data_IF_808081109823
#
_entry.id   IF_808081109823
#
_cell.length_a   1.000
_cell.length_b   1.000
_cell.length_c   1.000
_cell.angle_alpha   90.00
_cell.angle_beta   90.00
_cell.angle_gamma   90.00
#
_symmetry.space_group_name_H-M   'P 1'
#
loop_
_entity.id
_entity.type
_entity.pdbx_description
1 polymer ?
#
# COMPACT_ATOMS: atom_id res chain seq x y z
N UNK A 1 -2.45 9.38 -116.58
CA UNK A 1 -2.46 8.15 -116.31
C UNK A 1 -1.98 8.10 -114.46
N UNK A 2 -2.94 7.84 -113.56
CA UNK A 2 -2.27 7.83 -112.63
C UNK A 2 -3.38 7.18 -112.06
N UNK A 3 -2.46 6.02 -111.46
CA UNK A 3 -3.32 4.86 -110.80
C UNK A 3 -3.70 4.85 -109.33
N UNK A 4 -4.62 4.57 -108.97
CA UNK A 4 -5.63 4.81 -107.88
C UNK A 4 -5.32 3.45 -106.71
N UNK A 5 -4.48 3.56 -105.65
CA UNK A 5 -4.46 2.46 -104.74
C UNK A 5 -5.38 2.22 -103.54
N UNK A 6 -6.12 1.41 -103.44
CA UNK A 6 -6.98 1.18 -102.51
C UNK A 6 -6.28 0.37 -101.55
N UNK A 7 -5.94 1.24 -100.21
CA UNK A 7 -5.50 0.23 -99.21
C UNK A 7 -6.76 -0.04 -98.40
N UNK A 8 -6.80 -1.37 -98.03
CA UNK A 8 -7.73 -2.40 -97.27
C UNK A 8 -7.54 -2.01 -95.99
N UNK A 9 -8.19 -1.73 -94.92
CA UNK A 9 -8.00 -2.09 -93.97
C UNK A 9 -8.86 -2.74 -93.50
N UNK A 10 -7.69 -4.07 -92.67
CA UNK A 10 -8.08 -4.74 -91.99
C UNK A 10 -7.93 -4.87 -91.22
N UNK A 11 -9.55 -5.20 -90.43
CA UNK A 11 -9.45 -5.08 -88.89
C UNK A 11 -9.64 -6.23 -88.45
N UNK A 12 -8.66 -6.57 -87.58
CA UNK A 12 -8.30 -8.12 -86.72
C UNK A 12 -9.06 -7.51 -85.39
N UNK A 13 -10.52 -7.94 -85.44
CA UNK A 13 -11.29 -8.59 -84.40
C UNK A 13 -10.37 -9.19 -83.50
N UNK A 14 -9.63 -9.12 -82.43
CA UNK A 14 -9.46 -9.93 -81.95
C UNK A 14 -10.47 -9.91 -80.50
N UNK A 15 -11.41 -11.04 -80.64
CA UNK A 15 -12.26 -11.27 -79.54
C UNK A 15 -11.37 -11.43 -78.14
N UNK A 16 -11.35 -9.96 -76.92
CA UNK A 16 -10.90 -10.23 -75.97
C UNK A 16 -12.01 -10.56 -75.24
N UNK A 17 -11.30 -12.37 -74.63
CA UNK A 17 -12.36 -13.50 -74.32
C UNK A 17 -12.08 -12.79 -72.66
N UNK A 18 -13.01 -12.13 -71.98
CA UNK A 18 -13.10 -11.47 -70.73
C UNK A 18 -12.50 -12.78 -69.94
N UNK A 19 -11.71 -12.77 -69.31
CA UNK A 19 -11.24 -13.86 -68.26
C UNK A 19 -11.73 -12.65 -66.94
N UNK A 20 -13.01 -13.92 -66.86
CA UNK A 20 -13.23 -13.21 -65.40
C UNK A 20 -12.75 -13.42 -64.71
N UNK A 21 -12.22 -11.95 -63.88
CA UNK A 21 -11.64 -11.57 -62.60
C UNK A 21 -12.45 -12.55 -61.66
N UNK A 22 -11.80 -13.79 -61.26
CA UNK A 22 -12.36 -14.83 -59.93
C UNK A 22 -12.43 -13.42 -58.89
N UNK A 23 -13.53 -12.98 -58.05
CA UNK A 23 -13.83 -12.14 -57.34
C UNK A 23 -12.34 -12.13 -56.63
N UNK A 24 -11.89 -10.30 -56.31
CA UNK A 24 -10.71 -10.17 -56.07
C UNK A 24 -11.75 -9.22 -54.80
N UNK A 25 -11.41 -10.24 -53.72
CA UNK A 25 -11.20 -10.02 -52.63
C UNK A 25 -10.60 -8.28 -51.58
N UNK A 26 -10.86 -7.81 -50.90
CA UNK A 26 -10.41 -6.31 -51.16
C UNK A 26 -10.01 -6.48 -49.27
N UNK A 27 -9.14 -5.96 -49.13
CA UNK A 27 -8.49 -5.94 -47.31
C UNK A 27 -9.90 -5.43 -46.59
N UNK A 28 -9.85 -6.24 -45.44
CA UNK A 28 -10.84 -5.33 -44.17
C UNK A 28 -10.45 -3.81 -44.07
N UNK A 29 -11.99 -3.99 -43.42
CA UNK A 29 -12.23 -2.12 -43.06
C UNK A 29 -11.99 -2.41 -41.51
N UNK A 30 -10.86 -2.05 -40.97
CA UNK A 30 -10.61 -1.86 -39.42
C UNK A 30 -11.26 -1.12 -38.85
N UNK A 31 -12.16 -1.25 -38.16
CA UNK A 31 -13.13 -0.32 -37.01
C UNK A 31 -12.70 -0.35 -35.70
N UNK A 32 -12.10 0.47 -34.95
CA UNK A 32 -11.79 0.71 -33.45
C UNK A 32 -12.98 1.53 -32.75
N UNK A 33 -12.88 1.41 -31.46
CA UNK A 33 -13.27 2.08 -30.81
C UNK A 33 -12.18 3.50 -30.58
N UNK A 34 -12.45 4.37 -30.28
CA UNK A 34 -11.40 5.69 -30.16
C UNK A 34 -10.72 5.01 -28.46
N UNK A 35 -11.58 4.94 -27.93
CA UNK A 35 -11.41 4.79 -26.34
C UNK A 35 -12.34 3.94 -25.29
N UNK A 36 -11.75 2.82 -24.87
CA UNK A 36 -12.21 1.95 -23.64
C UNK A 36 -11.73 2.06 -22.53
N UNK A 37 -12.72 2.22 -21.65
CA UNK A 37 -12.51 1.82 -20.18
C UNK A 37 -12.40 0.50 -19.01
N UNK A 38 -11.21 0.06 -18.77
CA UNK A 38 -11.52 -1.54 -18.26
C UNK A 38 -10.64 -1.88 -17.56
N UNK A 39 -11.56 -2.29 -16.28
CA UNK A 39 -11.41 -2.03 -14.83
C UNK A 39 -10.46 -3.78 -14.52
N UNK A 40 -9.24 -3.18 -13.50
CA UNK A 40 -8.56 -4.62 -13.01
C UNK A 40 -9.67 -5.70 -12.16
N UNK A 41 -9.29 -6.63 -11.82
CA UNK A 41 -9.49 -8.06 -11.63
C UNK A 41 -9.62 -7.76 -9.97
N UNK A 42 -10.10 -8.69 -9.22
CA UNK A 42 -9.45 -8.94 -7.66
C UNK A 42 -8.08 -9.23 -8.01
N UNK A 43 -7.64 -10.29 -8.55
CA UNK A 43 -5.87 -10.78 -8.95
C UNK A 43 -5.36 -9.38 -8.76
N UNK A 44 -5.37 -8.31 -9.53
CA UNK A 44 -5.19 -7.13 -10.40
C UNK A 44 -4.49 -7.38 -11.58
N UNK A 45 -4.90 -8.10 -12.57
CA UNK A 45 -4.95 -8.34 -13.51
C UNK A 45 -6.46 -8.24 -14.44
N UNK A 46 -6.16 -8.30 -15.82
CA UNK A 46 -7.04 -8.48 -17.08
C UNK A 46 -6.72 -8.74 -18.26
N UNK A 47 -7.13 -9.90 -19.30
CA UNK A 47 -7.35 -9.87 -20.41
C UNK A 47 -8.14 -9.28 -21.41
N UNK A 48 -7.75 -8.71 -21.74
CA UNK A 48 -8.79 -7.73 -22.89
C UNK A 48 -9.23 -9.16 -24.30
N UNK A 49 -10.29 -8.57 -24.68
CA UNK A 49 -10.46 -9.66 -25.82
C UNK A 49 -10.97 -8.51 -27.09
N UNK A 50 -10.47 -8.63 -27.79
CA UNK A 50 -10.32 -8.71 -29.67
C UNK A 50 -11.70 -7.90 -29.87
N UNK A 51 -12.55 -8.48 -29.49
CA UNK A 51 -13.70 -8.03 -29.51
C UNK A 51 -14.70 -6.58 -28.71
N UNK A 52 -13.71 -6.42 -27.60
CA UNK A 52 -13.32 -4.66 -26.80
C UNK A 52 -12.83 -3.73 -27.43
N UNK A 53 -12.07 -3.86 -28.49
CA UNK A 53 -12.01 -2.78 -29.35
C UNK A 53 -12.29 -2.46 -30.50
N UNK A 54 -13.13 -3.60 -31.26
CA UNK A 54 -13.38 -3.72 -32.41
C UNK A 54 -15.05 -3.00 -32.62
N UNK A 55 -15.14 -2.38 -33.18
CA UNK A 55 -16.49 -1.33 -33.11
C UNK A 55 -17.19 -1.40 -34.54
N UNK A 56 -17.18 -2.69 -35.01
CA UNK A 56 -17.40 -3.62 -36.35
C UNK A 56 -17.17 -3.18 -37.40
N UNK A 57 -15.65 -3.90 -37.55
CA UNK A 57 -14.95 -4.39 -38.50
C UNK A 57 -15.63 -4.92 -39.56
N UNK A 58 -15.47 -4.83 -40.79
CA UNK A 58 -16.35 -5.52 -41.52
C UNK A 58 -15.09 -5.92 -43.11
N UNK A 59 -15.66 -6.63 -44.22
CA UNK A 59 -14.63 -7.24 -45.06
C UNK A 59 -16.18 -7.51 -46.15
N UNK A 60 -15.50 -7.68 -47.13
CA UNK A 60 -17.05 -8.51 -48.13
C UNK A 60 -16.67 -9.48 -48.51
N UNK A 61 -15.51 -10.57 -47.80
CA UNK A 61 -15.66 -11.76 -48.01
C UNK A 61 -16.06 -12.62 -46.48
N UNK A 62 -15.67 -11.56 -45.21
CA UNK A 62 -15.56 -11.63 -44.27
C UNK A 62 -14.37 -12.03 -43.03
N UNK A 63 -14.59 -11.43 -41.95
CA UNK A 63 -13.67 -11.83 -40.70
C UNK A 63 -13.42 -12.68 -40.70
N UNK A 64 -12.06 -13.69 -40.54
CA UNK A 64 -11.49 -14.69 -40.07
C UNK A 64 -10.49 -14.90 -38.95
N UNK A 65 -9.64 -13.41 -38.53
CA UNK A 65 -9.31 -13.43 -37.02
C UNK A 65 -9.46 -11.71 -36.60
N UNK A 66 -9.39 -11.60 -35.00
CA UNK A 66 -9.19 -10.76 -34.57
C UNK A 66 -7.98 -10.81 -33.58
N UNK A 67 -6.70 -10.03 -33.45
CA UNK A 67 -5.70 -10.35 -33.11
C UNK A 67 -4.86 -8.76 -31.96
N UNK A 68 -4.57 -8.97 -30.96
CA UNK A 68 -4.56 -7.69 -30.14
C UNK A 68 -2.73 -7.78 -30.54
N UNK A 69 -1.69 -6.62 -30.07
CA UNK A 69 -0.48 -6.61 -30.18
C UNK A 69 -0.13 -6.73 -28.69
N UNK A 70 -1.42 -6.51 -28.05
CA UNK A 70 -1.10 -6.71 -26.36
C UNK A 70 -2.53 -6.43 -25.82
N UNK A 71 -2.56 -7.90 -24.78
CA UNK A 71 -3.72 -7.84 -24.31
C UNK A 71 -4.08 -8.44 -22.85
N UNK A 72 -2.73 -8.42 -22.41
CA UNK A 72 -3.25 -8.68 -20.68
C UNK A 72 -2.40 -7.45 -19.85
N UNK A 73 -2.75 -6.96 -18.75
CA UNK A 73 -2.46 -6.02 -18.05
C UNK A 73 -2.60 -5.91 -17.02
N UNK A 74 -1.73 -5.25 -15.98
CA UNK A 74 -1.66 -5.80 -14.11
C UNK A 74 -1.73 -3.96 -14.02
N UNK A 75 -2.00 -4.19 -12.36
CA UNK A 75 -0.98 -3.25 -11.62
C UNK A 75 -0.16 -1.70 -11.84
N UNK A 76 0.60 -2.90 -12.62
CA UNK A 76 1.76 -1.79 -13.07
C UNK A 76 2.06 -1.18 -14.62
N UNK A 77 0.28 -1.50 -14.88
CA UNK A 77 -0.37 -0.91 -16.22
C UNK A 77 -1.24 0.12 -16.20
N UNK A 78 -1.92 0.63 -14.90
CA UNK A 78 -2.97 1.11 -14.47
C UNK A 78 -2.32 2.91 -15.29
N UNK A 79 -3.55 3.25 -16.13
CA UNK A 79 -2.96 4.49 -17.00
C UNK A 79 -3.60 4.01 -18.40
N UNK A 80 -3.40 5.18 -19.15
CA UNK A 80 -3.68 4.78 -21.11
C UNK A 80 -2.72 4.03 -21.62
N UNK A 81 -3.01 3.51 -22.13
CA UNK A 81 -2.20 2.86 -23.22
C UNK A 81 -3.08 2.74 -24.78
N UNK A 82 -2.17 2.23 -25.92
CA UNK A 82 -2.67 2.47 -26.77
C UNK A 82 -2.49 1.11 -27.87
N UNK A 83 -3.26 0.08 -27.75
CA UNK A 83 -3.78 -1.54 -28.61
C UNK A 83 -4.01 -1.05 -29.96
N UNK A 84 -3.50 -1.80 -30.64
CA UNK A 84 -3.67 -2.34 -32.27
C UNK A 84 -4.47 -3.26 -32.08
N UNK A 85 -5.71 -3.45 -32.79
CA UNK A 85 -6.28 -4.77 -33.07
C UNK A 85 -5.68 -4.76 -34.93
N UNK A 86 -5.16 -5.66 -34.80
CA UNK A 86 -5.42 -6.70 -36.78
C UNK A 86 -6.28 -6.97 -36.98
N UNK A 87 -7.27 -6.94 -37.52
CA UNK A 87 -8.15 -7.81 -38.55
C UNK A 87 -7.72 -8.49 -39.90
N UNK A 88 -8.21 -9.61 -39.93
CA UNK A 88 -7.93 -10.89 -40.69
C UNK A 88 -8.68 -11.41 -41.71
N UNK A 89 -9.20 -11.35 -42.78
CA UNK A 89 -10.22 -11.50 -43.83
C UNK A 89 -9.80 -13.12 -43.83
N UNK A 90 -10.72 -13.77 -44.64
CA UNK A 90 -10.95 -15.26 -44.91
C UNK A 90 -9.95 -15.88 -45.83
N UNK A 91 -9.36 -14.51 -46.96
CA UNK A 91 -8.41 -14.61 -47.83
C UNK A 91 -7.12 -14.14 -47.36
N UNK A 92 -6.88 -13.67 -45.77
CA UNK A 92 -5.61 -13.75 -45.56
C UNK A 92 -4.76 -12.20 -45.80
N UNK A 93 -5.87 -11.01 -46.22
CA UNK A 93 -5.56 -9.84 -46.20
C UNK A 93 -5.83 -8.91 -44.52
N UNK A 94 -4.87 -7.96 -44.50
CA UNK A 94 -5.00 -7.56 -42.84
C UNK A 94 -5.19 -6.20 -42.57
N UNK A 95 -6.07 -5.58 -42.02
CA UNK A 95 -6.04 -4.00 -41.86
C UNK A 95 -6.06 -3.97 -40.51
N UNK A 96 -5.56 -2.95 -39.65
CA UNK A 96 -5.65 -2.28 -38.33
C UNK A 96 -5.96 -1.24 -37.93
N UNK A 97 -6.41 -1.39 -37.17
CA UNK A 97 -7.14 0.06 -36.02
C UNK A 97 -6.53 -0.06 -34.80
N UNK A 98 -6.31 1.33 -34.00
CA UNK A 98 -5.99 1.46 -32.92
C UNK A 98 -7.14 2.30 -31.65
N UNK A 99 -6.90 1.53 -30.68
CA UNK A 99 -7.70 2.15 -29.24
C UNK A 99 -6.96 2.77 -28.47
N UNK A 100 -7.21 3.72 -27.81
CA UNK A 100 -6.78 3.73 -26.22
C UNK A 100 -7.28 3.05 -25.22
N UNK A 101 -6.91 2.09 -24.41
CA UNK A 101 -7.17 1.77 -23.36
C UNK A 101 -7.15 2.04 -22.02
N UNK A 102 -7.82 2.39 -21.16
CA UNK A 102 -7.59 2.80 -19.90
C UNK A 102 -7.82 2.15 -18.99
N UNK A 103 -6.91 1.49 -18.47
CA UNK A 103 -6.52 0.86 -17.33
C UNK A 103 -7.02 1.41 -16.22
N UNK A 104 -8.08 1.00 -15.15
CA UNK A 104 -8.35 1.60 -13.53
C UNK A 104 -8.26 0.65 -12.91
N UNK A 105 -8.30 1.01 -12.01
CA UNK A 105 -8.38 0.06 -10.13
C UNK A 105 -9.60 1.08 -9.56
N UNK A 106 -10.37 0.32 -9.22
CA UNK A 106 -11.57 0.77 -8.56
C UNK A 106 -12.27 0.34 -7.57
N UNK A 107 -10.83 -0.84 -7.29
CA UNK A 107 -11.17 -1.61 -5.41
C UNK A 107 -10.62 -0.44 -4.60
N UNK A 108 -11.51 -0.54 -3.24
CA UNK A 108 -10.54 0.16 -2.23
C UNK A 108 -10.20 -0.94 -1.03
N UNK A 109 -8.79 -0.52 -1.01
CA UNK A 109 -8.03 -1.60 -0.01
C UNK A 109 -8.74 -2.47 1.18
N UNK A 110 -9.05 -3.46 1.05
CA UNK A 110 -9.27 -4.15 2.90
C UNK A 110 -8.25 -3.93 3.72
N UNK A 111 -8.98 -3.42 4.78
CA UNK A 111 -8.47 -2.98 5.77
C UNK A 111 -8.87 -4.04 6.75
N UNK A 112 -7.50 -4.60 7.72
CA UNK A 112 -7.70 -4.93 8.49
C UNK A 112 -6.48 -4.72 9.70
N UNK A 113 -7.56 -4.02 10.50
CA UNK A 113 -6.39 -3.32 12.36
C UNK A 113 -6.58 -4.40 13.71
N UNK A 114 -5.79 -4.26 14.32
CA UNK A 114 -5.66 -4.93 15.15
C UNK A 114 -7.17 -4.43 15.69
N UNK A 115 -8.35 -5.01 16.85
CA UNK A 115 -9.15 -4.60 17.93
C UNK A 115 -8.37 -4.03 18.84
N UNK A 116 -7.43 -4.40 19.62
CA UNK A 116 -6.79 -3.27 20.31
C UNK A 116 -5.55 -3.90 20.56
N UNK A 117 -4.27 -2.97 20.80
CA UNK A 117 -2.94 -2.53 21.21
C UNK A 117 -1.89 -2.19 22.59
N UNK A 118 -1.76 -2.75 23.48
CA UNK A 118 -0.74 -2.10 24.61
C UNK A 118 0.45 -1.78 24.18
N UNK A 119 0.60 -0.38 24.49
CA UNK A 119 2.19 0.35 23.78
C UNK A 119 2.84 0.49 25.06
N UNK A 120 4.29 0.37 25.32
CA UNK A 120 4.78 0.91 26.62
C UNK A 120 6.01 1.76 26.06
N UNK A 121 6.15 3.26 26.76
CA UNK A 121 6.75 4.21 26.25
C UNK A 121 8.08 3.72 26.69
N UNK A 122 9.10 4.56 25.58
CA UNK A 122 10.44 3.91 26.19
C UNK A 122 10.97 5.01 26.95
N UNK A 123 12.81 4.63 27.45
CA UNK A 123 13.72 5.05 28.35
C UNK A 123 13.29 6.29 28.50
N UNK A 124 13.18 7.03 27.28
CA UNK A 124 13.05 8.76 27.37
C UNK A 124 11.77 9.26 27.45
N UNK A 125 10.80 8.51 28.10
CA UNK A 125 9.30 8.76 27.96
C UNK A 125 8.20 8.74 26.97
N UNK A 126 8.53 8.46 25.93
CA UNK A 126 8.28 8.43 24.57
C UNK A 126 7.86 7.62 23.62
N UNK A 127 7.01 7.39 22.60
CA UNK A 127 6.68 6.48 21.52
C UNK A 127 6.05 6.69 20.69
N UNK A 128 6.51 6.65 19.51
CA UNK A 128 6.12 7.31 17.74
C UNK A 128 5.32 5.90 17.98
N UNK A 129 3.83 6.27 17.26
CA UNK A 129 3.35 4.81 16.83
C UNK A 129 3.47 4.77 15.79
N UNK A 130 3.28 3.76 15.01
CA UNK A 130 3.55 3.28 13.31
C UNK A 130 2.35 2.73 13.04
N UNK A 131 1.62 2.78 11.62
CA UNK A 131 1.02 2.41 11.06
C UNK A 131 1.06 0.51 11.13
N UNK A 132 2.34 0.62 11.00
CA UNK A 132 2.36 -1.33 11.18
C UNK A 132 1.85 -1.31 12.73
N UNK A 133 1.78 -1.14 13.54
CA UNK A 133 1.81 -1.33 14.76
C UNK A 133 0.06 -1.43 14.68
N UNK A 134 -0.72 -0.94 13.94
CA UNK A 134 -2.04 -1.01 14.05
C UNK A 134 -2.70 -2.20 13.11
N UNK A 135 -1.84 -2.16 12.19
CA UNK A 135 -2.15 -3.66 11.17
C UNK A 135 -2.31 -4.80 11.38
N UNK A 136 -3.07 -5.76 10.92
CA UNK A 136 -3.33 -6.95 11.11
C UNK A 136 -3.56 -7.86 10.11
N UNK A 137 -2.51 -7.10 8.63
CA UNK A 137 -2.38 -8.04 7.53
C UNK A 137 -3.25 -7.15 6.49
N UNK A 138 -3.68 -5.86 6.43
CA UNK A 138 -4.60 -5.38 5.42
C UNK A 138 -3.56 -5.35 4.10
N UNK A 139 -4.58 -5.68 2.81
CA UNK A 139 -4.50 -5.79 1.46
C UNK A 139 -5.44 -5.55 0.11
N UNK A 140 -4.75 -5.10 -0.62
CA UNK A 140 -5.39 -4.99 -1.95
C UNK A 140 -5.25 -6.01 -3.29
N UNK A 141 -5.64 -5.70 -4.11
CA UNK A 141 -5.53 -6.51 -5.52
C UNK A 141 -4.35 -5.65 -6.31
N UNK A 142 -3.76 -4.51 -6.01
CA UNK A 142 -2.86 -3.58 -6.36
C UNK A 142 -2.01 -3.37 -4.94
N UNK A 143 -1.45 -2.55 -4.14
CA UNK A 143 -0.67 -2.23 -3.34
C UNK A 143 -1.68 -1.46 -2.76
N UNK A 144 -1.31 -1.25 -1.44
CA UNK A 144 -1.84 -0.39 -0.49
C UNK A 144 -0.68 0.44 0.80
N UNK A 145 -0.97 1.37 0.47
CA UNK A 145 -0.30 2.36 1.45
C UNK A 145 -0.56 2.75 2.97
N UNK A 146 -0.40 2.49 4.35
CA UNK A 146 -0.92 2.74 5.31
C UNK A 146 -0.17 3.61 5.96
N UNK A 147 -1.37 4.71 6.72
CA UNK A 147 -1.07 6.07 7.01
C UNK A 147 -1.55 5.70 8.36
N UNK A 148 -1.11 6.61 9.20
CA UNK A 148 -1.88 7.05 10.69
C UNK A 148 -1.73 8.55 10.45
N UNK A 149 -2.26 9.47 11.67
CA UNK A 149 -1.84 10.99 11.66
C UNK A 149 -0.43 10.81 12.55
N UNK A 150 0.23 11.62 12.80
CA UNK A 150 1.10 11.75 13.69
C UNK A 150 0.67 11.63 14.88
N UNK A 151 1.54 10.77 15.96
CA UNK A 151 0.90 10.37 16.92
C UNK A 151 2.10 9.87 18.22
N UNK A 152 2.58 10.50 18.47
CA UNK A 152 3.65 10.41 20.28
C UNK A 152 2.98 10.57 21.78
N UNK A 153 3.34 8.80 22.18
CA UNK A 153 2.51 8.84 23.44
C UNK A 153 3.43 9.29 24.32
N UNK A 154 3.40 9.72 25.12
CA UNK A 154 4.39 9.65 26.42
C UNK A 154 4.01 9.48 27.96
N UNK A 155 4.71 9.95 28.91
CA UNK A 155 4.25 9.54 30.14
C UNK A 155 3.11 9.91 30.71
N UNK A 156 2.89 11.20 30.49
CA UNK A 156 1.10 11.69 30.79
C UNK A 156 0.49 10.63 30.14
N UNK A 157 0.17 9.89 29.11
CA UNK A 157 -0.49 9.20 28.35
C UNK A 157 -0.73 7.66 29.35
N UNK A 158 0.07 7.26 30.08
CA UNK A 158 -0.20 5.82 30.81
C UNK A 158 -0.84 6.19 31.53
N UNK A 159 -1.60 4.73 31.50
CA UNK A 159 -2.80 4.68 32.11
C UNK A 159 -4.34 4.67 31.61
N UNK A 160 -3.79 5.63 30.31
CA UNK A 160 -5.16 5.90 29.21
C UNK A 160 -5.43 5.29 28.02
N UNK A 161 -6.10 5.61 27.12
CA UNK A 161 -6.38 4.62 26.05
C UNK A 161 -7.12 5.68 25.03
N UNK A 162 -7.13 5.58 24.10
CA UNK A 162 -7.67 6.28 22.94
C UNK A 162 -8.35 5.47 21.52
N UNK A 163 -8.80 5.86 21.12
CA UNK A 163 -9.28 5.30 19.34
C UNK A 163 -7.94 5.92 18.20
N UNK A 164 -7.26 5.37 17.85
CA UNK A 164 -6.81 6.03 16.56
C UNK A 164 -6.89 5.46 15.14
N UNK A 165 -6.79 6.02 14.27
CA UNK A 165 -7.59 5.75 13.15
C UNK A 165 -6.05 5.11 11.75
N UNK A 166 -6.37 4.31 11.41
CA UNK A 166 -5.60 3.80 10.20
C UNK A 166 -6.17 3.94 8.88
N UNK A 167 -5.44 4.64 8.05
CA UNK A 167 -6.00 4.77 6.62
C UNK A 167 -4.99 4.02 5.77
N UNK A 168 -5.81 3.12 4.70
CA UNK A 168 -4.96 2.81 3.42
C UNK A 168 -5.40 3.23 2.44
N UNK A 169 -4.69 3.53 1.64
CA UNK A 169 -5.19 3.92 -0.08
C UNK A 169 -4.26 3.36 -0.85
N UNK A 170 -4.63 3.19 -2.21
CA UNK A 170 -3.98 2.60 -3.29
C UNK A 170 -3.51 3.66 -4.06
N UNK A 171 -2.44 3.34 -4.88
CA UNK A 171 -2.01 3.74 -6.18
C UNK A 171 -3.01 4.77 -7.07
N UNK A 172 -4.12 4.13 -7.37
CA UNK A 172 -5.30 4.70 -7.81
C UNK A 172 -6.37 5.53 -7.45
N UNK A 173 -5.96 5.84 -5.58
CA UNK A 173 -6.55 6.88 -4.57
C UNK A 173 -8.14 6.48 -4.15
N UNK A 174 -7.97 4.85 -4.13
CA UNK A 174 -8.93 4.15 -3.73
C UNK A 174 -8.51 4.44 -2.38
N UNK A 175 -9.75 4.47 -0.88
CA UNK A 175 -9.29 4.38 0.06
C UNK A 175 -10.25 3.73 0.85
N UNK A 176 -9.85 3.52 2.34
CA UNK A 176 -10.37 2.91 3.61
C UNK A 176 -9.86 3.22 4.76
N UNK A 177 -10.60 2.63 6.00
CA UNK A 177 -9.97 3.21 6.73
C UNK A 177 -10.61 2.38 7.95
N UNK A 178 -9.97 2.07 9.00
CA UNK A 178 -10.41 1.05 10.33
C UNK A 178 -9.70 1.82 12.12
N UNK A 179 -10.76 1.90 12.89
CA UNK A 179 -9.93 2.09 14.42
C UNK A 179 -9.33 0.94 14.87
N UNK A 180 -8.11 1.09 15.79
CA UNK A 180 -7.45 0.56 16.70
C UNK A 180 -7.26 1.23 18.23
N UNK A 181 -7.96 0.37 19.56
CA UNK A 181 -7.92 1.17 20.80
C UNK A 181 -6.43 0.91 21.17
N UNK A 182 -5.88 2.14 21.65
CA UNK A 182 -4.45 1.99 22.13
C UNK A 182 -4.93 2.26 23.78
N UNK A 183 -3.76 1.56 24.47
CA UNK A 183 -3.86 1.04 25.65
C UNK A 183 -2.06 2.13 25.99
N UNK A 184 -2.16 2.88 26.86
CA UNK A 184 -0.39 2.96 26.94
C UNK A 184 -0.32 2.56 28.59
N UNK A 185 0.68 2.07 28.54
CA UNK A 185 1.47 1.30 29.66
C UNK A 185 2.91 2.20 30.33
N UNK A 186 3.16 1.89 31.08
CA UNK A 186 5.02 2.02 31.79
C UNK A 186 5.44 0.57 32.03
N UNK A 187 6.33 -0.44 31.34
CA UNK A 187 6.73 -1.60 32.03
C UNK A 187 8.17 -1.55 32.28
N UNK A 188 8.76 -0.33 32.01
CA UNK A 188 10.40 -0.21 32.50
C UNK A 188 10.13 0.09 33.84
N UNK A 189 10.74 -0.94 34.86
CA UNK A 189 11.06 -0.98 36.26
C UNK A 189 11.80 0.22 36.66
N UNK A 190 11.71 0.99 37.69
CA UNK A 190 12.44 2.05 38.42
C UNK A 190 14.08 1.61 38.76
N UNK A 191 14.74 2.67 38.70
CA UNK A 191 16.53 2.37 38.87
C UNK A 191 16.38 2.91 40.32
N UNK A 192 16.86 2.27 41.69
CA UNK A 192 17.43 2.55 42.91
C UNK A 192 18.94 2.94 42.67
N UNK A 193 19.32 4.05 43.32
CA UNK A 193 20.15 4.63 43.29
C UNK A 193 20.64 5.27 44.60
N UNK A 194 21.23 4.25 45.57
CA UNK A 194 21.79 4.74 47.08
C UNK A 194 23.06 5.71 47.33
N UNK A 195 23.45 6.05 48.16
CA UNK A 195 23.97 6.78 49.05
C UNK A 195 24.22 6.57 50.60
N UNK A 196 25.67 6.56 50.52
CA UNK A 196 25.93 6.59 52.19
C UNK A 196 25.90 7.49 52.82
N UNK A 197 25.64 7.54 53.84
CA UNK A 197 25.86 8.62 55.17
C UNK A 197 25.98 8.29 56.72
N UNK A 198 26.69 9.31 56.82
CA UNK A 198 27.17 8.73 58.90
C UNK A 198 26.31 9.96 59.34
N UNK A 199 25.29 9.51 60.40
CA UNK A 199 24.31 10.10 61.39
C UNK A 199 24.51 9.92 62.89
N UNK A 200 24.62 10.57 63.60
CA UNK A 200 24.44 10.68 64.76
C UNK A 200 23.09 10.38 65.68
N UNK A 201 22.52 9.24 66.53
CA UNK A 201 21.79 8.98 67.12
C UNK A 201 21.55 10.41 67.91
N UNK A 202 20.13 10.53 68.33
CA UNK A 202 19.59 11.51 68.85
C UNK A 202 19.98 11.16 70.79
N UNK A 203 19.74 12.19 71.38
CA UNK A 203 19.73 12.02 73.05
C UNK A 203 19.12 10.87 73.38
N UNK A 204 17.91 10.44 72.86
CA UNK A 204 17.58 8.98 73.29
C UNK A 204 17.59 8.00 72.54
N UNK A 205 18.41 7.71 71.96
CA UNK A 205 19.32 6.75 71.21
C UNK A 205 18.69 6.17 69.96
N UNK A 206 18.45 7.25 69.11
CA UNK A 206 17.37 6.46 68.00
C UNK A 206 17.56 7.34 66.83
N UNK A 207 17.52 7.09 65.54
CA UNK A 207 17.78 7.49 64.67
C UNK A 207 16.78 6.90 63.60
N UNK A 208 15.97 7.85 62.57
CA UNK A 208 15.41 7.69 61.44
C UNK A 208 16.11 7.55 60.46
N UNK A 209 16.28 6.62 59.63
CA UNK A 209 16.47 7.20 58.20
C UNK A 209 15.18 7.94 57.39
N UNK A 210 15.87 8.36 56.29
CA UNK A 210 14.70 9.26 55.63
C UNK A 210 15.26 9.22 54.34
N UNK A 211 14.20 9.22 53.10
CA UNK A 211 14.45 9.35 51.68
C UNK A 211 15.95 10.02 51.54
N UNK A 212 16.21 10.95 51.79
CA UNK A 212 16.83 12.05 51.05
C UNK A 212 18.66 11.46 51.88
N UNK A 213 18.19 10.99 53.50
CA UNK A 213 19.83 10.44 53.50
C UNK A 213 20.11 9.23 52.85
N UNK A 214 19.45 8.50 52.00
CA UNK A 214 19.72 6.97 51.62
C UNK A 214 19.84 7.53 49.53
N UNK A 215 18.68 8.03 49.85
CA UNK A 215 18.48 8.18 47.63
C UNK A 215 20.19 8.97 47.34
N UNK A 216 20.63 8.72 46.42
CA UNK A 216 21.18 9.04 45.46
C UNK A 216 20.97 9.54 43.91
N UNK A 217 19.43 10.25 43.95
CA UNK A 217 18.65 10.30 42.53
C UNK A 217 18.10 9.38 42.08
N UNK A 218 17.49 8.43 42.58
CA UNK A 218 16.84 7.07 42.21
C UNK A 218 15.79 7.98 41.11
N UNK A 219 15.43 6.99 39.59
CA UNK A 219 14.94 7.92 38.87
C UNK A 219 13.92 6.48 37.64
N UNK A 220 13.13 7.08 36.95
CA UNK A 220 12.44 6.04 36.08
C UNK A 220 12.10 6.82 35.35
N UNK A 221 11.27 6.20 33.51
CA UNK A 221 10.96 6.86 32.54
C UNK A 221 9.33 7.90 33.09
N UNK A 222 8.84 7.28 33.56
CA UNK A 222 7.55 7.67 33.64
C UNK A 222 7.68 8.10 35.23
N UNK A 223 9.00 8.37 35.99
CA UNK A 223 8.46 9.06 37.68
C UNK A 223 8.07 7.73 38.34
N UNK A 224 8.80 7.98 40.05
CA UNK A 224 8.55 7.12 40.79
C UNK A 224 6.89 7.90 41.59
N UNK A 225 6.54 6.70 41.52
CA UNK A 225 5.29 6.58 42.55
C UNK A 225 5.42 6.90 44.01
N UNK A 226 6.37 5.98 44.54
CA UNK A 226 6.41 5.15 45.84
C UNK A 226 7.82 5.04 46.21
N UNK A 227 8.83 5.54 47.57
CA UNK A 227 10.00 5.70 48.16
C UNK A 227 9.92 5.23 49.46
N UNK A 228 10.31 4.19 49.83
CA UNK A 228 10.72 3.87 51.38
C UNK A 228 11.82 2.83 51.86
N UNK A 229 12.04 3.30 53.10
CA UNK A 229 12.85 2.68 53.50
C UNK A 229 12.81 1.51 54.52
N UNK A 230 13.43 0.91 54.94
CA UNK A 230 14.08 -0.49 56.24
C UNK A 230 15.47 -0.17 56.15
N UNK A 231 15.92 -0.41 57.41
CA UNK A 231 14.87 -0.82 58.66
C UNK A 231 14.06 1.20 59.13
N UNK A 232 12.87 0.96 59.24
CA UNK A 232 12.80 2.60 60.15
C UNK A 232 12.96 3.43 60.86
N UNK A 233 13.77 2.64 62.15
CA UNK A 233 14.26 3.10 63.30
C UNK A 233 15.50 2.13 63.34
N UNK A 234 17.09 2.70 63.53
CA UNK A 234 18.23 2.28 64.32
C UNK A 234 18.02 3.27 65.69
N UNK A 235 18.68 1.90 66.38
CA UNK A 235 19.08 2.19 67.91
C UNK A 235 20.75 2.10 68.50
N UNK A 236 20.62 2.49 69.53
CA UNK A 236 21.87 2.28 70.34
C UNK A 236 22.96 0.49 69.90
N UNK A 237 22.28 -0.18 69.52
CA UNK A 237 22.53 -1.55 69.02
C UNK A 237 23.24 -1.51 67.96
N UNK A 238 22.84 -0.64 67.15
CA UNK A 238 23.30 -0.36 65.66
C UNK A 238 24.03 0.50 65.68
N UNK A 239 25.26 1.23 66.40
CA UNK A 239 26.45 1.18 66.25
C UNK A 239 27.16 0.74 65.35
N UNK A 240 27.80 1.34 64.49
CA UNK A 240 28.22 0.93 63.30
C UNK A 240 28.04 1.24 61.54
N UNK A 241 28.52 0.74 60.79
CA UNK A 241 27.80 0.54 59.17
C UNK A 241 26.84 -0.19 59.56
N UNK A 242 25.61 0.43 58.91
CA UNK A 242 24.38 -0.53 58.85
C UNK A 242 23.85 -0.37 57.68
N UNK A 243 23.46 -1.40 57.05
CA UNK A 243 22.39 -1.53 55.76
C UNK A 243 21.17 -0.78 55.67
N UNK A 244 21.09 0.15 55.14
CA UNK A 244 19.51 0.53 54.75
C UNK A 244 18.90 0.03 53.65
N UNK A 245 17.37 -0.44 53.51
CA UNK A 245 17.51 -0.85 51.49
C UNK A 245 16.70 0.39 51.59
N UNK A 246 16.88 1.01 50.13
CA UNK A 246 15.85 1.72 49.51
C UNK A 246 14.92 0.81 48.64
N UNK A 247 13.81 0.89 48.82
CA UNK A 247 12.58 0.74 47.90
C UNK A 247 12.05 2.00 46.96
N UNK A 248 12.17 1.51 45.83
CA UNK A 248 11.39 2.49 44.66
C UNK A 248 10.28 1.76 43.75
N UNK A 249 9.55 2.35 43.64
CA UNK A 249 8.34 1.91 42.95
C UNK A 249 7.69 2.91 42.43
N UNK A 250 7.20 2.49 41.01
CA UNK A 250 6.20 2.98 39.92
C UNK A 250 4.98 2.91 39.93
#
# INVERSE_FOLDING_TARGET
MIVRYFFAFLVLLFSCSSLAATGLDSPPIAVCYSSINVSLSTAGDVTLQPEWLDAGSTDDTGIASLTLNEDYFTCADIGSHTVILTVEDLDGNTAICWSTVNIEDKLSPVLICNASIFVSVGADGTLDLTPSMLDAGSFDNCNVNLSIPPTTVTCSDVGGNFNLLLTGSDDSGNTNSCFTNVSVEDQMAPTARCKDSVRALSKSGRYKPNINHVDDGSFDNCGIALMSVDPPILFCSDLGPNDVTLFVQD
#
